data_IF_001575643597
#
_entry.id   IF_001575643597
#
_cell.length_a   1.000
_cell.length_b   1.000
_cell.length_c   1.000
_cell.angle_alpha   90.00
_cell.angle_beta   90.00
_cell.angle_gamma   90.00
#
_symmetry.space_group_name_H-M   'P 1'
#
loop_
_entity.id
_entity.type
_entity.pdbx_description
1 polymer ?
#
# COMPACT_ATOMS: atom_id res chain seq x y z
N UNK A 1 21.39 -15.66 19.38
CA UNK A 1 19.62 -15.56 18.29
C UNK A 1 20.65 -15.51 17.04
N UNK A 2 20.11 -15.82 16.52
CA UNK A 2 20.32 -15.50 14.98
C UNK A 2 19.36 -14.29 14.24
N UNK A 3 19.22 -13.47 13.82
CA UNK A 3 18.44 -12.60 13.27
C UNK A 3 17.28 -13.09 12.76
N UNK A 4 16.54 -12.51 13.33
CA UNK A 4 15.16 -12.83 12.60
C UNK A 4 15.03 -12.45 11.13
N UNK A 5 13.80 -13.29 10.41
CA UNK A 5 13.98 -13.40 8.91
C UNK A 5 14.42 -11.96 8.28
N UNK A 6 12.66 -11.74 8.18
CA UNK A 6 12.24 -10.72 7.87
C UNK A 6 13.33 -9.18 7.75
N UNK A 7 13.69 -8.89 9.09
CA UNK A 7 14.43 -8.03 9.15
C UNK A 7 16.18 -8.22 8.57
N UNK A 8 16.26 -9.51 8.23
CA UNK A 8 17.63 -10.19 7.73
C UNK A 8 17.17 -9.85 6.42
N UNK A 9 16.64 -10.52 5.66
CA UNK A 9 16.18 -10.18 4.66
C UNK A 9 15.62 -8.83 3.91
N UNK A 10 15.49 -7.43 4.76
CA UNK A 10 14.90 -6.14 4.19
C UNK A 10 16.64 -5.41 4.08
N UNK A 11 16.95 -6.07 5.01
CA UNK A 11 18.67 -5.29 5.16
C UNK A 11 19.24 -6.15 4.02
N UNK A 12 19.43 -7.27 3.98
CA UNK A 12 20.07 -8.15 2.39
C UNK A 12 20.28 -7.97 1.46
N UNK A 13 18.51 -6.96 1.24
CA UNK A 13 18.10 -6.23 -0.11
C UNK A 13 19.47 -4.85 -0.75
N UNK A 14 19.48 -4.79 0.16
CA UNK A 14 21.02 -3.56 0.04
C UNK A 14 22.18 -3.99 -0.52
N UNK A 15 22.70 -4.74 0.46
CA UNK A 15 24.01 -5.38 -0.54
C UNK A 15 23.93 -6.19 -1.29
N UNK A 16 22.67 -6.91 -1.67
CA UNK A 16 22.08 -7.61 -3.12
C UNK A 16 22.28 -6.21 -4.44
N UNK A 17 21.87 -5.39 -3.79
CA UNK A 17 21.59 -4.08 -4.98
C UNK A 17 23.12 -3.66 -5.62
N UNK A 18 23.58 -3.21 -4.20
CA UNK A 18 24.89 -2.97 -4.55
C UNK A 18 25.67 -3.67 -5.34
N UNK A 19 25.81 -4.93 -4.90
CA UNK A 19 26.02 -6.22 -5.88
C UNK A 19 25.62 -6.18 -7.18
N UNK A 20 24.52 -5.54 -7.70
CA UNK A 20 23.89 -5.99 -8.89
C UNK A 20 24.38 -4.63 -9.78
N UNK A 21 24.57 -3.20 -8.66
CA UNK A 21 24.91 -2.26 -9.54
C UNK A 21 26.53 -2.40 -10.02
N UNK A 22 27.71 -2.75 -8.89
CA UNK A 22 28.76 -2.98 -8.57
C UNK A 22 29.27 -3.84 -9.68
N UNK A 23 28.77 -4.72 -9.47
CA UNK A 23 29.36 -6.03 -10.55
C UNK A 23 28.25 -5.51 -11.69
N UNK A 24 27.83 -5.08 -12.60
CA UNK A 24 27.38 -4.30 -13.29
C UNK A 24 26.65 -5.53 -14.24
N UNK A 25 25.55 -6.46 -13.81
CA UNK A 25 25.10 -7.43 -14.01
C UNK A 25 24.44 -7.04 -15.27
N UNK A 26 23.58 -6.01 -15.07
CA UNK A 26 22.49 -5.66 -16.34
C UNK A 26 22.91 -5.54 -17.33
N UNK A 27 24.47 -5.40 -17.53
CA UNK A 27 25.37 -5.29 -19.02
C UNK A 27 26.15 -6.38 -19.07
N UNK A 28 26.10 -7.39 -18.36
CA UNK A 28 26.64 -8.27 -18.68
C UNK A 28 25.63 -9.88 -19.22
N UNK A 29 26.25 -10.19 -20.10
CA UNK A 29 26.10 -11.40 -20.31
C UNK A 29 25.79 -13.06 -19.60
N UNK A 30 25.68 -12.91 -18.64
CA UNK A 30 25.70 -13.76 -17.17
C UNK A 30 24.20 -14.51 -17.22
N UNK A 31 24.66 -15.68 -17.02
CA UNK A 31 23.45 -16.68 -16.74
C UNK A 31 22.69 -16.66 -15.38
N UNK A 32 21.30 -16.44 -14.98
CA UNK A 32 20.59 -16.41 -13.99
C UNK A 32 21.39 -17.42 -12.61
N UNK A 33 22.33 -18.62 -13.13
CA UNK A 33 22.40 -18.73 -11.69
C UNK A 33 24.25 -18.70 -11.28
N UNK A 34 24.60 -18.10 -12.65
CA UNK A 34 25.82 -17.37 -12.47
C UNK A 34 25.69 -16.36 -11.50
N UNK A 35 24.47 -15.32 -11.69
CA UNK A 35 24.50 -14.08 -10.77
C UNK A 35 24.26 -14.80 -9.46
N UNK A 36 23.22 -15.61 -9.65
CA UNK A 36 22.60 -16.52 -8.10
C UNK A 36 24.48 -16.25 -7.53
N UNK A 37 25.23 -17.44 -8.25
CA UNK A 37 26.21 -17.48 -7.02
C UNK A 37 27.19 -17.00 -6.71
N UNK A 38 27.32 -15.32 -7.59
CA UNK A 38 27.68 -14.16 -7.23
C UNK A 38 27.17 -13.77 -6.00
N UNK A 39 26.18 -13.42 -5.96
CA UNK A 39 25.27 -12.73 -4.75
C UNK A 39 25.37 -13.37 -3.77
N UNK A 40 25.46 -14.76 -3.91
CA UNK A 40 25.19 -15.98 -2.80
C UNK A 40 26.75 -15.89 -1.95
N UNK A 41 27.87 -15.91 -2.83
CA UNK A 41 29.09 -15.56 -2.23
C UNK A 41 29.09 -14.31 -1.69
N UNK A 42 28.61 -12.77 -2.06
CA UNK A 42 29.11 -11.46 -1.43
C UNK A 42 28.09 -11.78 -0.37
N UNK A 43 26.78 -12.27 -0.29
CA UNK A 43 25.66 -12.63 1.26
C UNK A 43 26.36 -13.57 2.49
N UNK A 44 26.96 -14.47 2.02
CA UNK A 44 27.78 -15.18 2.51
C UNK A 44 29.26 -14.89 3.48
N UNK A 45 29.54 -13.76 2.47
CA UNK A 45 31.26 -13.53 3.53
C UNK A 45 31.13 -11.90 3.75
N UNK A 46 29.95 -10.96 3.31
CA UNK A 46 29.42 -9.37 3.66
C UNK A 46 28.31 -9.48 5.30
N UNK A 47 27.38 -10.52 4.43
CA UNK A 47 26.17 -10.48 5.56
C UNK A 47 25.43 -11.35 5.64
N UNK A 48 26.09 -12.51 6.44
CA UNK A 48 26.13 -14.23 6.52
C UNK A 48 24.56 -14.36 6.83
N UNK A 49 24.12 -15.10 5.95
CA UNK A 49 22.77 -16.00 5.89
C UNK A 49 22.45 -16.47 6.85
N UNK A 50 21.23 -16.46 8.04
CA UNK A 50 20.82 -17.22 9.01
C UNK A 50 20.45 -18.31 8.87
N UNK A 51 21.00 -19.59 9.74
CA UNK A 51 20.66 -20.97 9.39
C UNK A 51 19.06 -21.51 9.52
N UNK A 52 18.77 -21.58 8.43
CA UNK A 52 17.36 -22.25 7.92
C UNK A 52 16.93 -21.33 6.77
N UNK A 53 17.65 -20.29 6.32
CA UNK A 53 17.34 -19.73 5.27
C UNK A 53 18.24 -19.66 4.25
N UNK A 54 17.59 -20.00 2.83
CA UNK A 54 18.63 -19.78 1.73
C UNK A 54 18.04 -18.58 0.48
N UNK A 55 19.35 -18.45 0.16
CA UNK A 55 19.54 -17.82 -1.04
C UNK A 55 18.63 -17.69 -2.32
N UNK A 56 17.16 -17.72 -2.87
CA UNK A 56 16.69 -18.17 -3.75
C UNK A 56 17.14 -17.36 -5.38
N UNK A 57 17.23 -16.54 -5.24
CA UNK A 57 16.34 -15.25 -6.49
C UNK A 57 16.78 -14.02 -5.86
N UNK A 58 17.54 -12.98 -7.06
CA UNK A 58 17.05 -11.27 -7.03
C UNK A 58 17.25 -11.10 -8.43
N UNK A 59 16.61 -9.44 -8.42
CA UNK A 59 16.28 -8.85 -9.76
C UNK A 59 16.88 -7.54 -9.57
N UNK A 60 17.35 -6.62 -10.13
CA UNK A 60 17.64 -5.44 -9.93
C UNK A 60 17.41 -4.78 -11.38
N UNK A 61 16.07 -3.23 -11.06
CA UNK A 61 15.86 -3.07 -12.51
C UNK A 61 16.88 -1.76 -12.78
N UNK A 62 17.32 -1.45 -13.45
CA UNK A 62 18.08 -0.07 -13.82
C UNK A 62 16.82 0.80 -14.08
N UNK A 63 15.92 0.58 -15.10
CA UNK A 63 15.16 1.71 -15.14
C UNK A 63 14.62 2.66 -14.23
N UNK A 64 14.15 1.53 -12.78
CA UNK A 64 13.12 1.72 -12.47
C UNK A 64 13.90 2.21 -11.15
N UNK A 65 15.06 1.51 -11.08
CA UNK A 65 15.91 1.80 -9.21
C UNK A 65 15.15 0.30 -8.58
N UNK A 66 14.70 -0.17 -8.91
CA UNK A 66 13.94 -1.15 -7.69
C UNK A 66 14.79 -2.36 -7.96
N UNK A 67 15.05 -3.23 -6.60
CA UNK A 67 15.34 -3.94 -6.56
C UNK A 67 14.58 -4.89 -5.55
N UNK A 68 14.41 -6.49 -6.35
CA UNK A 68 14.05 -7.37 -5.08
C UNK A 68 14.88 -8.53 -5.10
N UNK A 69 14.63 -9.23 -3.66
CA UNK A 69 15.44 -10.56 -3.65
C UNK A 69 14.77 -11.29 -2.66
N UNK A 70 15.09 -12.88 -2.35
CA UNK A 70 13.92 -13.60 -1.91
C UNK A 70 14.50 -14.72 -1.96
N UNK A 71 14.30 -14.96 -0.62
CA UNK A 71 15.20 -15.94 0.54
C UNK A 71 13.83 -16.95 0.60
N UNK A 72 14.33 -18.55 0.76
CA UNK A 72 14.05 -20.05 1.44
C UNK A 72 13.91 -19.86 2.89
N UNK A 73 12.90 -20.20 3.80
CA UNK A 73 12.83 -20.75 4.75
C UNK A 73 13.11 -21.92 4.44
N UNK A 74 14.01 -22.71 4.54
CA UNK A 74 14.12 -24.69 4.40
C UNK A 74 13.45 -25.42 5.37
N UNK A 75 12.78 -24.56 6.43
CA UNK A 75 12.27 -25.34 7.89
C UNK A 75 10.86 -25.33 7.39
N UNK A 76 10.44 -24.27 6.96
CA UNK A 76 8.88 -23.95 7.08
C UNK A 76 8.23 -23.77 5.25
N UNK A 77 9.32 -24.31 4.47
CA UNK A 77 9.20 -24.65 3.08
C UNK A 77 8.39 -23.26 2.21
N UNK A 78 8.82 -22.07 2.99
CA UNK A 78 8.14 -21.01 2.62
C UNK A 78 9.06 -19.51 2.19
N UNK A 79 9.04 -18.76 1.69
CA UNK A 79 9.45 -17.52 1.15
C UNK A 79 9.36 -16.48 1.14
N UNK A 80 10.39 -15.81 1.65
CA UNK A 80 10.35 -14.35 2.31
C UNK A 80 10.68 -13.06 1.17
N UNK A 81 10.06 -12.51 0.45
CA UNK A 81 10.80 -11.30 -0.74
C UNK A 81 10.61 -10.18 0.06
N UNK A 82 12.39 -9.59 -0.10
CA UNK A 82 12.80 -8.21 0.17
C UNK A 82 12.44 -7.58 -1.20
N UNK A 83 12.05 -6.41 -0.73
CA UNK A 83 12.33 -4.90 -1.56
C UNK A 83 13.63 -3.88 -0.88
N UNK A 84 14.47 -3.13 -1.95
CA UNK A 84 15.35 -2.07 -1.59
C UNK A 84 14.29 -1.14 -1.46
N UNK A 85 14.83 0.42 -0.65
CA UNK A 85 14.20 1.41 -0.68
C UNK A 85 15.53 2.29 -1.33
N UNK A 86 15.00 3.52 -1.26
CA UNK A 86 16.23 4.50 -2.13
C UNK A 86 17.47 4.26 -1.78
N UNK A 87 18.65 3.74 -2.60
CA UNK A 87 19.98 3.67 -2.06
C UNK A 87 20.54 4.37 -3.39
N UNK A 88 21.03 5.52 -2.69
CA UNK A 88 22.82 5.87 -3.32
C UNK A 88 23.40 7.31 -1.97
N UNK A 89 24.74 7.12 -2.06
CA UNK A 89 25.33 8.01 -1.32
C UNK A 89 25.64 9.68 -1.64
N UNK A 90 25.73 10.52 -0.58
CA UNK A 90 25.60 11.88 -0.60
C UNK A 90 24.33 12.69 -0.58
N UNK A 91 23.66 11.79 -1.32
CA UNK A 91 21.95 12.69 -1.70
C UNK A 91 20.75 11.56 -0.80
N UNK A 92 20.98 10.88 -0.42
CA UNK A 92 20.02 9.68 0.17
C UNK A 92 19.06 10.43 0.94
N UNK A 93 18.77 11.76 1.80
CA UNK A 93 17.77 12.70 2.73
C UNK A 93 16.86 13.53 1.18
N UNK A 94 17.63 13.80 0.12
CA UNK A 94 16.72 14.48 -1.12
C UNK A 94 16.25 13.27 -1.67
N UNK A 95 16.68 12.26 -2.10
CA UNK A 95 16.52 10.87 -3.48
C UNK A 95 15.14 10.78 -2.17
N UNK A 96 14.77 10.27 -1.18
CA UNK A 96 13.78 9.50 -0.65
C UNK A 96 12.98 10.53 -0.18
N UNK A 97 12.69 12.00 -0.59
CA UNK A 97 12.09 12.81 -0.54
C UNK A 97 11.37 13.29 -1.86
N UNK A 98 11.98 12.73 -2.84
CA UNK A 98 12.00 13.26 -4.30
C UNK A 98 10.96 11.85 -4.32
N UNK A 99 11.27 10.81 -4.30
CA UNK A 99 10.37 9.12 -4.77
C UNK A 99 9.05 9.59 -3.74
N UNK A 100 8.85 10.25 -2.20
CA UNK A 100 8.18 10.33 -1.35
C UNK A 100 6.76 11.10 -2.29
N UNK A 101 7.57 12.24 -3.02
CA UNK A 101 6.38 13.15 -3.80
C UNK A 101 6.16 12.57 -4.63
N UNK A 102 6.95 11.69 -5.74
CA UNK A 102 6.77 10.71 -6.69
C UNK A 102 5.76 9.75 -6.36
N UNK A 103 5.44 9.07 -5.72
CA UNK A 103 4.57 8.04 -4.95
C UNK A 103 3.09 9.14 -4.29
N UNK A 104 3.20 10.32 -3.94
CA UNK A 104 2.55 11.98 -3.29
C UNK A 104 1.30 11.87 -4.81
N UNK A 105 2.04 11.92 -5.52
CA UNK A 105 1.81 12.78 -7.47
C UNK A 105 1.30 11.42 -8.21
N UNK A 106 1.47 10.25 -7.82
CA UNK A 106 0.75 8.72 -8.22
C UNK A 106 1.57 8.24 -9.70
N UNK A 107 3.56 8.70 -9.44
CA UNK A 107 4.10 8.59 -10.77
C UNK A 107 4.07 7.40 -10.64
N UNK A 108 3.55 6.23 -10.81
CA UNK A 108 3.69 4.64 -10.64
C UNK A 108 4.35 3.83 -11.99
N UNK A 109 5.63 4.35 -12.78
CA UNK A 109 6.20 3.78 -13.36
C UNK A 109 7.32 2.67 -12.53
N UNK A 110 7.30 2.46 -10.98
CA UNK A 110 7.70 2.11 -10.24
C UNK A 110 7.32 0.49 -9.73
N UNK A 111 6.12 0.62 -10.12
CA UNK A 111 5.37 -0.51 -9.17
C UNK A 111 5.36 -2.22 -9.81
N UNK A 112 5.42 -1.59 -11.26
CA UNK A 112 5.12 -2.86 -12.06
C UNK A 112 6.01 -4.02 -11.90
N UNK A 113 7.96 -3.01 -12.50
CA UNK A 113 8.74 -4.00 -11.36
C UNK A 113 8.70 -4.55 -10.31
N UNK A 114 8.16 -4.34 -9.64
CA UNK A 114 8.05 -4.69 -8.11
C UNK A 114 6.84 -6.07 -8.65
N UNK A 115 5.91 -6.15 -9.24
CA UNK A 115 4.90 -6.55 -9.91
C UNK A 115 5.63 -7.89 -10.09
N UNK A 116 6.36 -7.64 -11.26
CA UNK A 116 7.16 -8.63 -12.76
C UNK A 116 7.88 -9.51 -11.25
N UNK A 117 8.60 -9.09 -10.51
CA UNK A 117 9.67 -9.11 -9.73
C UNK A 117 8.88 -10.42 -8.64
N UNK A 118 8.02 -10.23 -7.93
CA UNK A 118 7.17 -11.06 -7.17
C UNK A 118 7.06 -12.11 -7.91
N UNK A 119 5.81 -11.97 -9.33
CA UNK A 119 6.27 -12.87 -10.03
C UNK A 119 6.67 -13.65 -10.61
N UNK A 120 8.34 -13.60 -11.17
CA UNK A 120 9.10 -14.25 -11.34
C UNK A 120 9.63 -15.17 -9.65
N UNK A 121 9.96 -14.72 -8.44
CA UNK A 121 10.34 -15.27 -7.41
C UNK A 121 9.04 -16.18 -7.43
N UNK A 122 7.70 -15.72 -7.82
CA UNK A 122 6.71 -16.67 -7.24
C UNK A 122 6.98 -18.44 -7.99
N UNK A 123 7.75 -18.07 -9.23
CA UNK A 123 7.45 -19.14 -10.38
C UNK A 123 8.85 -19.89 -9.47
N UNK A 124 9.49 -19.30 -9.21
CA UNK A 124 11.09 -19.89 -8.62
C UNK A 124 10.87 -20.48 -7.47
N UNK A 125 10.05 -20.09 -6.54
CA UNK A 125 9.72 -20.97 -5.46
C UNK A 125 8.97 -22.18 -5.53
N UNK A 126 7.78 -22.20 -6.79
CA UNK A 126 7.09 -23.26 -6.80
C UNK A 126 8.05 -24.12 -7.41
N UNK A 127 9.41 -24.26 -8.39
CA UNK A 127 10.40 -25.02 -8.09
C UNK A 127 11.02 -25.91 -7.07
N UNK A 128 10.82 -25.06 -6.35
CA UNK A 128 11.23 -25.27 -4.83
C UNK A 128 9.86 -26.05 -3.87
N UNK A 129 9.19 -26.40 -4.54
CA UNK A 129 8.13 -26.96 -4.05
C UNK A 129 7.43 -25.52 -2.61
N UNK A 130 7.95 -24.39 -2.50
CA UNK A 130 7.66 -23.44 -1.54
C UNK A 130 6.54 -22.48 -2.78
N UNK A 131 6.03 -21.20 -1.63
CA UNK A 131 5.29 -20.07 -1.58
C UNK A 131 5.69 -19.21 -1.24
N UNK A 132 5.72 -17.80 -2.04
CA UNK A 132 5.80 -16.72 -0.68
C UNK A 132 4.93 -16.50 0.09
N UNK A 133 5.03 -16.51 0.88
CA UNK A 133 3.70 -16.10 2.14
C UNK A 133 4.15 -14.86 2.78
N UNK A 134 5.41 -14.09 3.01
CA UNK A 134 5.99 -13.43 3.90
C UNK A 134 6.88 -12.09 3.24
N UNK A 135 6.87 -10.75 2.72
CA UNK A 135 6.96 -9.79 2.05
C UNK A 135 7.44 -8.77 3.19
N UNK A 136 8.62 -7.97 2.69
CA UNK A 136 9.17 -7.25 3.39
C UNK A 136 10.16 -5.92 3.58
N UNK A 137 10.81 -4.91 3.85
CA UNK A 137 11.37 -3.65 3.01
C UNK A 137 11.14 -2.57 4.06
N UNK A 138 12.22 -1.76 3.76
CA UNK A 138 12.21 -0.48 4.67
C UNK A 138 12.31 0.90 3.65
N UNK A 139 11.59 1.82 4.34
CA UNK A 139 11.34 3.58 3.89
C UNK A 139 10.58 3.00 2.25
N UNK A 140 10.83 2.84 1.15
CA UNK A 140 10.52 2.71 -0.01
C UNK A 140 10.08 1.05 -0.47
N UNK A 141 11.13 0.62 -0.09
CA UNK A 141 11.05 -0.86 0.04
C UNK A 141 9.79 -1.38 0.74
N UNK A 142 9.66 -0.97 1.90
CA UNK A 142 7.89 -1.21 2.50
C UNK A 142 7.06 -0.56 1.86
N UNK A 143 7.07 0.18 1.01
CA UNK A 143 6.26 0.86 0.58
C UNK A 143 5.63 -0.09 -1.03
N UNK A 144 6.71 -0.68 -1.62
CA UNK A 144 6.98 -1.35 -2.65
C UNK A 144 6.06 -2.97 -2.07
N UNK A 145 6.52 -3.31 -0.58
CA UNK A 145 5.89 -4.54 -0.08
C UNK A 145 4.54 -4.83 -0.07
N UNK A 146 4.21 -3.20 1.29
CA UNK A 146 2.60 -3.01 0.75
C UNK A 146 1.55 -3.43 -0.54
N UNK A 147 2.62 -2.34 -0.98
CA UNK A 147 1.39 -2.30 -2.51
C UNK A 147 1.49 -3.68 -3.25
N UNK A 148 2.57 -4.95 -2.96
CA UNK A 148 2.58 -5.93 -3.41
C UNK A 148 1.67 -7.08 -2.77
N UNK A 149 1.60 -6.34 -1.41
CA UNK A 149 0.63 -7.20 -0.60
C UNK A 149 -0.29 -7.11 -1.24
N UNK A 150 -1.07 -5.75 -1.03
CA UNK A 150 -2.63 -5.47 -2.18
C UNK A 150 -2.55 -6.42 -3.60
N UNK A 151 -2.13 -6.00 -4.14
CA UNK A 151 -2.08 -6.84 -5.52
C UNK A 151 -2.26 -8.46 -5.52
N UNK A 152 -1.17 -9.18 -5.16
CA UNK A 152 -1.42 -10.60 -4.81
C UNK A 152 -1.52 -11.29 -3.56
N UNK A 153 -2.57 -10.31 -2.64
CA UNK A 153 -2.99 -11.04 -1.31
C UNK A 153 -2.50 -11.49 -0.34
N UNK A 154 -1.08 -10.66 -0.18
CA UNK A 154 -0.04 -11.54 0.35
C UNK A 154 -0.10 -11.63 1.39
N UNK A 155 0.23 -13.44 2.19
CA UNK A 155 -0.39 -13.52 3.82
C UNK A 155 -0.02 -12.86 5.16
N UNK A 156 1.51 -12.43 5.15
CA UNK A 156 2.08 -11.73 5.63
C UNK A 156 2.89 -10.37 5.20
N UNK A 157 3.32 -9.39 5.71
CA UNK A 157 3.50 -8.12 5.46
C UNK A 157 4.53 -7.78 6.72
N UNK A 158 5.70 -7.50 6.13
CA UNK A 158 6.34 -7.07 7.68
C UNK A 158 7.42 -5.95 7.07
N UNK A 159 7.10 -4.59 7.71
CA UNK A 159 7.83 -3.52 7.54
C UNK A 159 8.49 -2.81 8.16
N UNK A 160 9.45 -2.34 7.91
CA UNK A 160 10.51 -0.81 9.04
C UNK A 160 10.57 0.12 8.46
N UNK A 161 10.20 1.03 9.11
CA UNK A 161 10.23 2.96 8.40
C UNK A 161 9.68 2.92 7.09
N UNK A 162 8.94 2.25 7.04
CA UNK A 162 8.15 1.96 5.64
C UNK A 162 7.15 3.35 5.27
N UNK A 163 7.49 3.49 4.07
CA UNK A 163 6.71 4.75 3.28
C UNK A 163 5.40 4.71 3.01
N UNK A 164 4.41 5.51 3.18
CA UNK A 164 3.15 5.11 2.85
C UNK A 164 3.04 4.82 1.15
N UNK A 165 1.69 4.03 1.65
CA UNK A 165 0.67 3.58 0.04
C UNK A 165 0.32 5.35 -0.36
N UNK A 166 -0.15 6.33 -0.19
CA UNK A 166 -0.58 7.27 -0.74
C UNK A 166 0.25 8.52 0.52
N UNK A 167 -0.32 9.74 -0.12
CA UNK A 167 0.08 10.90 1.18
C UNK A 167 -1.13 11.65 0.76
N UNK A 168 -1.85 12.49 1.83
CA UNK A 168 -3.14 13.36 1.97
C UNK A 168 -2.65 14.90 1.21
N UNK A 169 -1.52 15.07 1.28
CA UNK A 169 -0.48 16.22 0.95
C UNK A 169 -0.40 16.66 -0.31
N UNK A 170 -1.14 15.83 -1.05
CA UNK A 170 -0.99 15.76 -2.52
C UNK A 170 -1.92 17.31 -2.80
N UNK A 171 -2.84 17.45 -1.78
CA UNK A 171 -4.20 18.20 -1.90
C UNK A 171 -3.29 20.16 -2.38
N UNK A 172 -2.48 20.60 -1.26
CA UNK A 172 -1.62 21.75 -1.38
C UNK A 172 -0.62 21.98 -2.42
N UNK A 173 0.02 20.87 -2.49
CA UNK A 173 0.94 20.29 -4.08
C UNK A 173 -0.10 20.77 -5.43
N UNK A 174 -1.18 20.12 -5.31
CA UNK A 174 -1.62 20.02 -6.85
C UNK A 174 -2.35 21.53 -6.67
N UNK A 175 -3.12 22.13 -5.46
CA UNK A 175 -3.31 23.20 -5.69
C UNK A 175 -2.64 24.55 -6.31
N UNK A 176 -1.19 24.33 -6.08
CA UNK A 176 0.14 25.02 -6.10
C UNK A 176 0.52 24.81 -8.12
N UNK A 177 0.08 23.41 -8.18
CA UNK A 177 0.54 23.49 -9.67
C UNK A 177 -0.67 23.71 -10.34
N UNK A 178 -2.26 23.49 -10.09
CA UNK A 178 -3.20 23.99 -10.92
C UNK A 178 -2.92 25.90 -11.13
N UNK A 179 -2.04 26.02 -10.54
CA UNK A 179 -2.00 27.95 -10.17
C UNK A 179 -0.81 28.10 -11.54
N UNK A 180 0.06 27.20 -11.63
CA UNK A 180 1.38 27.34 -12.32
C UNK A 180 0.52 26.56 -13.57
N UNK A 181 0.29 25.15 -14.06
CA UNK A 181 -0.30 24.10 -15.25
C UNK A 181 -1.69 23.93 -14.93
N UNK A 182 -2.49 24.44 -15.21
CA UNK A 182 -3.91 23.35 -14.68
C UNK A 182 -4.26 22.66 -15.73
N UNK A 183 -3.60 22.66 -16.98
CA UNK A 183 -4.53 20.99 -17.80
C UNK A 183 -2.91 19.83 -17.22
N UNK A 184 -2.34 20.14 -17.21
CA UNK A 184 -1.07 19.61 -16.48
C UNK A 184 -1.54 18.69 -15.10
N UNK A 185 -1.67 19.86 -13.95
CA UNK A 185 -1.98 19.64 -12.52
C UNK A 185 -3.15 18.39 -12.67
N UNK A 186 -4.31 19.07 -13.55
CA UNK A 186 -5.81 18.24 -13.77
C UNK A 186 -5.13 16.76 -13.81
N UNK A 187 -4.13 16.32 -14.95
CA UNK A 187 -3.52 15.06 -15.46
C UNK A 187 -2.85 14.02 -14.49
N UNK A 188 -2.31 14.53 -13.58
CA UNK A 188 -1.47 14.50 -12.77
C UNK A 188 -2.49 13.85 -11.44
N UNK A 189 -3.63 15.09 -10.75
CA UNK A 189 -4.57 14.56 -10.16
C UNK A 189 -5.48 13.83 -10.35
N UNK A 190 -5.55 13.17 -11.25
CA UNK A 190 -6.74 12.02 -12.04
C UNK A 190 -6.06 11.31 -11.71
N UNK A 191 -4.56 10.79 -12.52
CA UNK A 191 -3.98 9.98 -12.08
C UNK A 191 -3.29 9.48 -10.55
N UNK A 192 -3.21 10.31 -9.96
CA UNK A 192 -2.86 10.40 -8.63
C UNK A 192 -4.71 9.59 -7.67
N UNK A 193 -5.66 10.11 -8.10
CA UNK A 193 -6.97 9.63 -7.72
C UNK A 193 -6.98 8.24 -8.16
N UNK A 194 -6.78 7.74 -9.27
CA UNK A 194 -7.06 6.36 -9.98
C UNK A 194 -6.18 5.74 -8.89
N UNK A 195 -4.51 6.02 -8.90
CA UNK A 195 -4.13 4.99 -7.96
C UNK A 195 -4.73 5.02 -6.53
N UNK A 196 -5.59 5.95 -5.74
CA UNK A 196 -6.12 5.96 -4.12
C UNK A 196 -6.71 4.60 -4.63
N UNK A 197 -7.98 5.29 -5.45
CA UNK A 197 -8.95 4.00 -6.29
C UNK A 197 -8.59 2.87 -5.56
N UNK A 198 -7.51 2.67 -6.95
CA UNK A 198 -6.97 1.22 -7.16
C UNK A 198 -6.77 -0.03 -5.88
N UNK A 199 -5.68 1.21 -5.00
CA UNK A 199 -5.79 0.51 -3.70
C UNK A 199 -6.58 0.20 -2.79
N UNK A 200 -7.17 1.13 -2.61
CA UNK A 200 -8.47 1.25 -1.55
C UNK A 200 -9.24 -0.18 -2.43
N UNK A 201 -9.78 -0.46 -3.47
CA UNK A 201 -10.57 -1.72 -4.16
C UNK A 201 -9.63 -2.60 -3.75
N UNK A 202 -8.51 -2.87 -3.95
CA UNK A 202 -7.60 -4.10 -3.66
C UNK A 202 -7.98 -4.39 -1.45
N UNK A 203 -7.90 -2.93 -0.89
CA UNK A 203 -7.60 -3.39 0.46
C UNK A 203 -9.18 -3.65 0.77
N UNK A 204 -10.08 -3.63 -0.14
CA UNK A 204 -11.43 -4.37 -0.13
C UNK A 204 -11.57 -5.36 0.21
N UNK A 205 -10.66 -6.26 -0.72
CA UNK A 205 -10.49 -7.76 -0.89
C UNK A 205 -9.36 -8.32 0.29
N UNK A 206 -8.02 -7.56 0.78
CA UNK A 206 -6.83 -8.28 1.51
C UNK A 206 -7.73 -8.75 2.58
N UNK A 207 -6.62 -10.02 2.90
CA UNK A 207 -6.96 -10.80 4.14
C UNK A 207 -5.74 -11.04 4.98
N UNK A 208 -4.63 -10.46 4.02
CA UNK A 208 -3.24 -10.67 4.53
C UNK A 208 -2.58 -9.69 5.95
N UNK A 209 -1.56 -9.90 6.22
CA UNK A 209 -1.86 -8.88 7.61
C UNK A 209 -0.25 -8.47 7.32
N UNK A 210 -0.46 -6.83 7.90
CA UNK A 210 0.79 -6.04 7.74
C UNK A 210 1.16 -5.63 9.16
N UNK A 211 2.40 -6.23 9.37
CA UNK A 211 3.12 -5.68 10.76
C UNK A 211 4.10 -4.10 10.36
N UNK A 212 3.88 -3.05 10.70
CA UNK A 212 5.01 -2.15 10.54
C UNK A 212 5.16 -1.68 12.14
N UNK A 213 7.08 -1.64 11.87
CA UNK A 213 8.40 -1.21 12.76
C UNK A 213 7.95 -0.12 12.77
N UNK A 214 8.19 1.06 13.65
CA UNK A 214 8.27 2.69 13.25
C UNK A 214 9.66 2.89 14.55
N UNK A 215 10.33 3.68 13.78
CA UNK A 215 11.22 4.32 15.17
C UNK A 215 10.49 5.95 15.80
N UNK A 216 10.62 6.42 16.76
CA UNK A 216 10.14 7.36 16.91
C UNK A 216 10.69 9.06 16.65
N UNK A 217 11.75 8.70 16.22
CA UNK A 217 13.32 10.18 15.86
C UNK A 217 12.67 9.77 14.06
N UNK A 218 11.60 9.03 13.66
CA UNK A 218 11.80 8.70 12.02
C UNK A 218 11.43 9.97 11.27
N UNK A 219 12.06 9.98 9.91
CA UNK A 219 11.49 11.16 8.98
C UNK A 219 9.99 11.65 8.80
N UNK A 220 9.01 10.63 9.39
CA UNK A 220 7.54 10.84 9.66
C UNK A 220 7.66 12.17 10.70
N UNK A 221 8.56 12.85 11.44
CA UNK A 221 8.15 14.00 11.68
C UNK A 221 7.63 14.74 10.38
N UNK A 222 8.27 14.51 9.54
CA UNK A 222 8.08 15.31 8.09
C UNK A 222 6.76 14.79 7.66
N UNK A 223 6.42 13.68 7.24
CA UNK A 223 5.13 12.92 7.02
C UNK A 223 3.95 13.14 7.40
N UNK A 224 4.07 13.60 8.75
CA UNK A 224 3.23 14.28 9.73
C UNK A 224 2.95 15.55 10.10
N UNK A 225 4.14 16.95 9.14
CA UNK A 225 4.09 18.14 8.51
C UNK A 225 3.63 18.30 7.93
N UNK A 226 3.51 17.31 7.17
CA UNK A 226 3.00 17.69 5.30
C UNK A 226 1.24 17.00 5.63
N UNK A 227 1.36 16.63 6.44
CA UNK A 227 -0.58 16.55 5.95
C UNK A 227 -1.02 15.18 6.30
N UNK A 228 -0.68 14.05 6.64
CA UNK A 228 -0.66 12.64 6.84
C UNK A 228 -0.68 11.91 5.76
N UNK A 229 0.12 10.24 6.09
CA UNK A 229 -0.01 9.20 4.93
C UNK A 229 -0.81 8.29 5.40
N UNK A 230 -1.06 7.54 4.28
CA UNK A 230 -1.93 6.00 4.34
C UNK A 230 -0.90 5.00 4.55
N UNK A 231 -1.25 3.98 5.98
CA UNK A 231 -0.51 2.83 5.68
C UNK A 231 -1.86 1.86 5.66
N UNK A 232 -1.03 0.45 5.53
CA UNK A 232 -1.68 -0.83 6.39
C UNK A 232 -1.43 -1.39 7.40
N UNK A 233 -2.65 -2.30 8.04
CA UNK A 233 -2.47 -2.78 8.91
C UNK A 233 -1.73 -1.96 10.48
N UNK A 234 -0.62 -2.77 11.62
CA UNK A 234 -0.85 -3.01 12.50
C UNK A 234 0.27 -1.84 12.53
N UNK A 235 0.59 -0.84 13.65
CA UNK A 235 1.95 0.05 13.98
C UNK A 235 2.54 -0.24 15.32
N UNK A 236 3.58 -0.82 15.34
CA UNK A 236 4.93 -0.58 16.20
C UNK A 236 5.87 0.14 16.47
N UNK A 237 5.64 1.17 17.43
CA UNK A 237 6.67 1.88 18.27
C UNK A 237 7.44 1.58 18.79
N UNK A 238 9.13 2.05 18.39
CA UNK A 238 10.38 2.09 19.22
C UNK A 238 10.79 3.66 19.42
N UNK A 239 10.59 3.93 21.10
CA UNK A 239 10.33 5.24 21.87
C UNK A 239 12.16 5.19 22.29
N UNK A 240 12.93 6.39 21.79
CA UNK A 240 13.98 6.99 22.53
C UNK A 240 15.00 6.18 21.91
N UNK A 241 15.58 6.24 20.85
CA UNK A 241 17.36 6.03 20.34
C UNK A 241 17.93 6.31 18.93
N UNK A 242 17.04 7.37 18.53
CA UNK A 242 17.95 8.39 17.45
C UNK A 242 18.33 7.27 15.98
N UNK A 243 17.06 6.56 15.80
CA UNK A 243 17.34 6.07 14.48
C UNK A 243 16.40 6.18 13.18
N UNK A 244 17.48 6.24 12.27
CA UNK A 244 16.91 6.26 10.90
C UNK A 244 17.36 5.19 9.99
N UNK A 245 18.81 4.40 10.22
CA UNK A 245 18.99 3.73 9.25
C UNK A 245 18.36 1.84 9.53
N UNK A 246 18.60 1.60 8.48
CA UNK A 246 17.72 -0.06 8.25
C UNK A 246 18.58 -0.87 9.29
N UNK A 247 19.93 -0.83 9.55
CA UNK A 247 20.74 -1.39 10.71
C UNK A 247 20.37 -1.58 11.77
N UNK A 248 19.32 -0.40 12.40
CA UNK A 248 19.43 -0.28 13.54
C UNK A 248 18.07 -1.68 13.79
N UNK A 249 17.12 -1.42 13.22
CA UNK A 249 16.44 -3.25 13.23
C UNK A 249 17.35 -4.42 13.37
N UNK A 250 18.51 -4.23 12.57
CA UNK A 250 19.39 -5.11 13.62
C UNK A 250 19.88 -5.63 15.03
N UNK A 251 20.05 -4.77 15.30
CA UNK A 251 20.59 -4.71 16.97
C UNK A 251 19.88 -5.17 18.18
N UNK A 252 20.47 -5.57 19.00
CA UNK A 252 19.99 -7.26 19.71
C UNK A 252 18.50 -6.88 20.76
N UNK A 253 18.43 -5.29 21.08
CA UNK A 253 17.17 -4.91 21.59
C UNK A 253 16.07 -4.41 20.99
N UNK A 254 16.37 -4.07 19.35
CA UNK A 254 15.65 -4.19 18.53
C UNK A 254 14.81 -5.54 18.01
N UNK A 255 15.60 -6.56 17.71
CA UNK A 255 15.19 -7.96 17.50
C UNK A 255 14.74 -8.80 18.52
N UNK A 256 15.01 -8.36 19.93
CA UNK A 256 13.92 -8.98 20.84
C UNK A 256 12.94 -8.29 20.48
N UNK A 257 12.33 -7.16 20.52
CA UNK A 257 11.47 -6.85 20.34
C UNK A 257 10.96 -7.06 19.14
N UNK A 258 11.09 -7.04 18.13
CA UNK A 258 10.54 -7.28 16.85
C UNK A 258 9.96 -8.86 17.16
N UNK A 259 10.96 -9.78 17.66
CA UNK A 259 10.23 -11.44 17.49
C UNK A 259 9.29 -11.22 18.26
N UNK A 260 9.20 -10.70 19.81
CA UNK A 260 8.28 -10.59 20.96
C UNK A 260 7.06 -10.15 20.08
N UNK A 261 6.81 -9.29 18.95
CA UNK A 261 5.87 -8.95 18.13
C UNK A 261 4.96 -9.68 17.26
N UNK A 262 6.75 -10.23 16.70
CA UNK A 262 6.04 -11.41 15.49
C UNK A 262 5.42 -12.67 16.43
N UNK A 263 6.12 -13.30 17.27
CA UNK A 263 5.56 -14.39 18.11
C UNK A 263 4.02 -13.77 18.92
N UNK A 264 3.98 -12.74 19.25
CA UNK A 264 2.47 -12.58 19.33
C UNK A 264 1.35 -12.53 18.30
N UNK A 265 2.06 -12.38 17.08
CA UNK A 265 1.05 -12.38 16.22
C UNK A 265 0.41 -14.28 15.71
N UNK A 266 1.55 -14.48 16.03
CA UNK A 266 1.63 -16.34 15.34
C UNK A 266 0.95 -16.88 16.58
N UNK A 267 0.48 -16.42 17.52
CA UNK A 267 -0.57 -16.79 18.51
C UNK A 267 -1.52 -15.86 18.38
N UNK A 268 -1.99 -15.00 17.64
CA UNK A 268 -2.95 -14.05 17.84
C UNK A 268 -2.76 -13.19 19.55
N UNK A 269 -2.23 -13.23 19.97
CA UNK A 269 -2.17 -12.70 21.56
C UNK A 269 -1.65 -11.33 20.76
N UNK A 270 -1.81 -10.68 19.96
CA UNK A 270 -1.64 -8.93 19.92
C UNK A 270 -2.74 -7.94 20.59
N UNK A 271 -2.06 -7.07 21.01
CA UNK A 271 -2.87 -6.09 21.21
C UNK A 271 -2.17 -4.75 20.51
N UNK A 272 -3.08 -3.88 19.70
CA UNK A 272 -2.61 -2.68 19.31
C UNK A 272 -2.30 -1.66 20.14
N UNK A 273 -0.99 -1.01 20.01
CA UNK A 273 -0.35 -0.18 20.55
C UNK A 273 -1.26 1.16 20.23
N UNK A 274 -1.91 1.33 18.82
CA UNK A 274 -2.08 2.66 18.33
C UNK A 274 -3.71 1.37 17.47
N UNK A 275 -4.40 1.22 17.67
CA UNK A 275 -5.35 1.28 16.48
C UNK A 275 -5.17 2.91 15.66
N UNK A 276 -4.36 2.76 14.56
CA UNK A 276 -4.37 3.99 13.84
C UNK A 276 -5.73 3.76 12.46
N UNK A 277 -6.78 3.55 13.41
CA UNK A 277 -8.59 3.18 12.77
C UNK A 277 -8.41 5.14 12.26
N UNK A 278 -8.21 4.36 10.68
CA UNK A 278 -8.84 5.59 10.12
C UNK A 278 -9.08 6.88 10.29
N UNK A 279 -7.96 7.60 10.51
CA UNK A 279 -7.42 8.72 10.91
C UNK A 279 -6.88 10.09 9.66
N UNK A 280 -6.54 9.19 8.72
CA UNK A 280 -6.52 10.09 7.39
C UNK A 280 -7.28 11.44 6.90
N UNK A 281 -8.54 10.91 7.25
CA UNK A 281 -9.63 11.94 6.58
C UNK A 281 -10.41 12.47 8.34
N UNK A 282 -9.91 12.22 9.62
CA UNK A 282 -10.57 12.53 10.80
C UNK A 282 -9.51 13.50 11.29
N UNK A 283 -8.27 13.32 11.07
CA UNK A 283 -7.08 14.18 11.86
C UNK A 283 -7.52 15.74 11.35
N UNK A 284 -8.13 16.42 10.64
CA UNK A 284 -8.08 17.72 10.06
C UNK A 284 -9.55 18.24 9.87
N UNK A 285 -10.26 19.40 10.82
CA UNK A 285 -11.07 19.68 10.68
C UNK A 285 -11.80 19.24 9.25
N UNK A 286 -12.86 18.66 8.87
CA UNK A 286 -13.78 18.32 7.68
C UNK A 286 -14.09 19.48 7.18
N UNK A 287 -14.41 20.41 7.55
CA UNK A 287 -15.07 21.75 7.17
C UNK A 287 -13.88 22.64 6.42
N UNK A 288 -12.96 22.16 6.94
CA UNK A 288 -11.65 23.59 6.18
C UNK A 288 -10.83 22.71 5.28
N UNK A 289 -10.57 21.34 4.91
CA UNK A 289 -10.07 20.52 3.91
C UNK A 289 -11.63 20.44 3.10
N UNK A 290 -12.03 20.29 3.04
CA UNK A 290 -13.35 20.14 2.49
C UNK A 290 -13.62 21.77 1.43
N UNK A 291 -13.31 22.84 2.11
CA UNK A 291 -13.55 23.82 1.72
C UNK A 291 -12.57 24.66 0.86
N UNK A 292 -11.31 24.00 1.25
CA UNK A 292 -9.91 24.42 0.49
C UNK A 292 -9.67 23.30 -0.94
N UNK A 293 -9.85 21.77 -0.88
CA UNK A 293 -10.10 20.99 -1.67
C UNK A 293 -11.35 21.25 -2.94
N UNK A 294 -12.36 21.65 -2.15
CA UNK A 294 -13.45 21.76 -2.95
C UNK A 294 -13.07 23.15 -4.23
N UNK A 295 -12.92 24.42 -3.50
CA UNK A 295 -12.06 25.79 -4.15
C UNK A 295 -10.65 25.73 -5.20
N UNK A 296 -9.82 24.63 -4.61
CA UNK A 296 -8.75 24.92 -5.19
C UNK A 296 -8.23 23.55 -6.33
N UNK A 297 -8.92 22.50 -6.62
CA UNK A 297 -8.53 21.75 -6.86
C UNK A 297 -10.31 21.55 -7.93
N UNK A 298 -11.16 21.30 -7.37
CA UNK A 298 -12.69 20.70 -8.20
C UNK A 298 -13.11 21.90 -9.30
N UNK A 299 -13.16 23.45 -8.46
CA UNK A 299 -13.08 23.89 -9.49
C UNK A 299 -12.33 24.38 -11.05
N UNK A 300 -11.26 24.50 -10.90
CA UNK A 300 -10.29 23.93 -12.28
C UNK A 300 -10.27 23.23 -12.81
N UNK A 301 -11.09 21.62 -11.68
CA UNK A 301 -11.00 20.48 -12.86
C UNK A 301 -12.37 20.96 -13.45
N UNK A 302 -13.58 21.52 -13.22
CA UNK A 302 -14.79 21.53 -13.33
C UNK A 302 -14.38 22.45 -14.89
N UNK A 303 -13.71 23.27 -14.99
CA UNK A 303 -13.43 23.91 -16.34
C UNK A 303 -12.83 23.56 -17.31
N UNK A 304 -12.07 22.50 -17.02
CA UNK A 304 -11.27 21.65 -17.92
C UNK A 304 -12.40 20.04 -18.61
N UNK A 305 -13.50 20.36 -17.79
CA UNK A 305 -14.23 18.70 -18.21
C UNK A 305 -14.51 18.63 -19.71
N UNK A 306 -14.19 20.06 -20.10
CA UNK A 306 -14.81 19.27 -21.73
C UNK A 306 -13.43 18.72 -22.64
N UNK A 307 -12.07 19.26 -22.10
CA UNK A 307 -10.85 18.94 -22.66
C UNK A 307 -10.16 17.30 -22.49
N UNK A 308 -11.45 16.79 -21.45
CA UNK A 308 -10.73 15.79 -20.93
C UNK A 308 -11.14 13.99 -21.54
N UNK A 309 -10.17 13.27 -21.72
CA UNK A 309 -10.64 11.84 -22.57
C UNK A 309 -12.31 11.58 -21.52
N UNK A 310 -12.71 10.11 -22.26
CA UNK A 310 -13.47 9.72 -21.55
C UNK A 310 -13.32 8.82 -20.22
N UNK A 311 -12.05 8.35 -20.19
CA UNK A 311 -11.77 7.85 -19.04
C UNK A 311 -11.26 9.10 -18.09
N UNK A 312 -10.80 10.21 -18.61
CA UNK A 312 -10.80 10.98 -17.18
C UNK A 312 -11.84 11.71 -16.82
N UNK A 313 -13.20 11.58 -17.42
CA UNK A 313 -13.99 11.93 -16.95
C UNK A 313 -14.75 10.80 -16.32
N UNK A 314 -14.71 9.67 -16.55
CA UNK A 314 -15.66 8.57 -15.32
C UNK A 314 -14.80 8.94 -14.10
N UNK A 315 -13.46 8.61 -14.18
CA UNK A 315 -12.84 9.18 -13.03
C UNK A 315 -12.93 10.27 -12.06
N UNK A 316 -13.45 11.66 -12.78
CA UNK A 316 -13.44 12.39 -12.12
C UNK A 316 -14.97 12.69 -11.39
N UNK A 317 -16.03 11.65 -12.23
CA UNK A 317 -17.51 11.65 -11.98
C UNK A 317 -17.33 10.68 -10.21
N UNK A 318 -16.55 9.32 -10.24
CA UNK A 318 -16.00 8.64 -9.37
C UNK A 318 -15.92 10.03 -8.34
N UNK A 319 -14.81 10.60 -8.13
CA UNK A 319 -13.98 11.78 -7.03
C UNK A 319 -15.72 13.05 -6.71
N UNK A 320 -15.91 13.38 -7.46
CA UNK A 320 -16.83 14.33 -7.17
C UNK A 320 -17.92 13.80 -6.14
N UNK A 321 -17.96 12.15 -6.49
CA UNK A 321 -18.88 11.35 -5.51
C UNK A 321 -18.25 11.45 -4.24
N UNK A 322 -17.46 10.91 -4.43
CA UNK A 322 -16.97 10.81 -2.62
C UNK A 322 -16.21 12.10 -1.87
N UNK A 323 -16.59 13.23 -2.85
CA UNK A 323 -16.54 14.35 -1.89
C UNK A 323 -17.98 15.25 -1.56
N UNK A 324 -18.79 14.02 -1.64
CA UNK A 324 -20.35 14.65 -2.37
C UNK A 324 -20.79 15.91 -2.40
N UNK A 325 -20.25 15.69 -3.81
CA UNK A 325 -20.09 17.22 -5.04
C UNK A 325 -21.35 17.52 -5.71
N UNK A 326 -21.72 16.01 -6.02
CA UNK A 326 -22.15 15.36 -7.44
C UNK A 326 -23.65 15.85 -6.55
N UNK A 327 -24.62 16.99 -6.62
CA UNK A 327 -25.71 17.24 -6.75
C UNK A 327 -26.44 15.80 -7.17
N UNK A 328 -27.58 15.14 -6.60
CA UNK A 328 -28.30 14.18 -6.50
C UNK A 328 -29.10 14.03 -7.65
N UNK A 329 -28.65 14.09 -8.94
CA UNK A 329 -29.51 14.40 -10.26
C UNK A 329 -28.60 13.46 -11.80
N UNK A 330 -27.31 13.65 -11.91
CA UNK A 330 -26.77 13.14 -12.99
C UNK A 330 -25.67 12.41 -12.70
N UNK A 331 -25.40 11.36 -12.56
CA UNK A 331 -24.84 9.69 -12.62
C UNK A 331 -25.99 9.33 -12.09
N UNK A 332 -26.73 8.27 -12.93
CA UNK A 332 -27.38 6.75 -12.77
C UNK A 332 -26.02 6.01 -12.07
N UNK A 333 -26.06 5.30 -10.50
CA UNK A 333 -25.17 4.36 -10.76
C UNK A 333 -25.29 3.16 -11.01
N UNK A 334 -24.38 2.78 -11.55
CA UNK A 334 -24.23 1.29 -12.65
C UNK A 334 -23.60 0.41 -12.34
N UNK A 335 -23.68 0.49 -10.70
CA UNK A 335 -22.71 -0.51 -10.32
C UNK A 335 -23.14 -1.38 -9.22
N UNK A 336 -22.52 -2.77 -9.26
CA UNK A 336 -23.09 -3.57 -7.98
C UNK A 336 -22.25 -3.59 -6.72
N UNK A 337 -23.07 -3.25 -5.92
CA UNK A 337 -22.16 -2.89 -4.28
C UNK A 337 -23.09 -3.80 -3.48
N UNK A 338 -22.59 -3.73 -2.62
CA UNK A 338 -22.91 -4.07 -0.80
C UNK A 338 -23.65 -2.91 -0.03
N UNK A 339 -25.14 -2.85 -0.01
CA UNK A 339 -25.71 -1.71 0.70
C UNK A 339 -26.05 -2.28 1.84
N UNK A 340 -25.79 -1.47 2.95
CA UNK A 340 -26.04 -1.89 4.26
C UNK A 340 -26.84 -0.53 5.03
N UNK A 341 -28.00 -0.91 5.74
CA UNK A 341 -28.96 0.03 6.72
C UNK A 341 -28.38 -0.24 8.11
N UNK A 342 -29.02 0.70 8.96
CA UNK A 342 -28.57 0.42 10.43
C UNK A 342 -29.66 0.01 11.01
N UNK A 343 -30.26 0.16 12.36
CA UNK A 343 -30.61 0.21 13.40
C UNK A 343 -32.12 0.97 13.46
N UNK A 344 -32.32 1.04 12.32
CA UNK A 344 -33.07 2.05 12.18
C UNK A 344 -34.23 2.27 11.08
N UNK A 345 -35.59 2.86 10.61
CA UNK A 345 -36.04 2.78 9.11
C UNK A 345 -35.24 3.07 8.25
N UNK A 346 -34.80 2.64 7.37
CA UNK A 346 -33.80 3.25 6.46
C UNK A 346 -34.64 3.30 5.09
N UNK A 347 -34.02 3.97 3.90
CA UNK A 347 -34.66 4.11 2.76
C UNK A 347 -33.44 4.01 1.69
N UNK A 348 -33.48 2.67 1.21
CA UNK A 348 -32.27 2.47 0.60
C UNK A 348 -32.57 1.98 -0.77
N UNK A 349 -31.97 2.67 -2.12
CA UNK A 349 -32.06 2.73 -3.79
C UNK A 349 -30.70 2.04 -4.32
N UNK A 350 -30.96 1.11 -4.75
CA UNK A 350 -29.77 0.51 -5.50
C UNK A 350 -29.69 0.83 -6.65
N UNK A 351 -30.20 1.28 -7.40
CA UNK A 351 -30.41 1.85 -8.86
C UNK A 351 -29.63 0.87 -9.67
N UNK A 352 -28.62 0.85 -10.56
CA UNK A 352 -28.73 0.43 -11.35
C UNK A 352 -27.37 -0.42 -11.09
N UNK A 353 -27.72 -1.56 -11.67
CA UNK A 353 -26.10 -2.57 -11.00
C UNK A 353 -26.68 -3.83 -10.19
N UNK A 354 -25.74 -5.43 -10.19
CA UNK A 354 -26.74 -5.83 -9.37
C UNK A 354 -26.32 -6.25 -7.89
N UNK A 355 -27.26 -5.57 -7.52
CA UNK A 355 -26.87 -5.17 -5.59
C UNK A 355 -27.09 -6.41 -4.36
N UNK A 356 -26.50 -6.40 -3.42
CA UNK A 356 -26.78 -7.03 -2.23
C UNK A 356 -27.29 -6.01 -0.90
N UNK A 357 -28.42 -5.54 -0.98
CA UNK A 357 -28.73 -4.66 0.45
C UNK A 357 -29.36 -5.57 1.35
N UNK A 358 -28.82 -5.03 2.80
CA UNK A 358 -29.19 -5.22 3.71
C UNK A 358 -29.77 -4.09 4.46
N UNK A 359 -31.35 -4.43 4.93
CA UNK A 359 -31.93 -3.44 5.61
C UNK A 359 -31.52 -3.18 7.33
N UNK A 360 -30.77 -4.36 7.28
CA UNK A 360 -31.02 -4.33 8.89
C UNK A 360 -31.93 -4.46 10.18
N UNK A 361 -31.66 -3.54 10.96
CA UNK A 361 -32.59 -3.53 12.39
C UNK A 361 -33.47 -2.23 11.97
N UNK A 362 -35.15 -2.44 11.66
CA UNK A 362 -35.88 -1.55 11.51
C UNK A 362 -37.57 -1.75 10.36
N UNK A 363 -38.10 -0.65 10.17
CA UNK A 363 -38.86 -1.00 8.82
C UNK A 363 -38.31 -0.17 7.63
N UNK A 364 -37.34 -0.95 7.07
CA UNK A 364 -36.54 -0.51 5.85
C UNK A 364 -37.71 -0.35 4.48
N UNK A 365 -37.03 0.36 3.76
CA UNK A 365 -37.90 0.71 2.31
C UNK A 365 -36.83 0.77 1.17
N UNK A 366 -36.56 -0.39 0.79
CA UNK A 366 -35.67 -1.27 -0.17
C UNK A 366 -36.09 -1.11 -1.22
N UNK A 367 -35.04 -0.66 -2.54
CA UNK A 367 -35.16 -0.67 -4.43
C UNK A 367 -34.51 -1.25 -4.91
N UNK A 368 -33.97 -2.14 -5.21
CA UNK A 368 -33.22 -2.60 -6.22
C UNK A 368 -32.76 -1.80 -6.93
N UNK A 369 -33.82 -1.54 -7.54
CA UNK A 369 -33.32 -0.85 -9.01
C UNK A 369 -33.75 -1.59 -10.14
N UNK A 370 -33.28 -1.03 -11.45
CA UNK A 370 -32.82 -2.03 -12.61
C UNK A 370 -31.83 -3.05 -12.45
N UNK A 371 -31.53 -4.04 -11.82
CA UNK A 371 -31.20 -5.02 -12.58
C UNK A 371 -31.19 -6.43 -11.72
N UNK A 372 -30.36 -7.34 -11.37
CA UNK A 372 -30.48 -8.63 -10.89
C UNK A 372 -29.86 -8.28 -9.36
N UNK A 373 -30.72 -7.66 -8.53
CA UNK A 373 -30.67 -7.51 -6.77
C UNK A 373 -31.05 -8.27 -6.26
N UNK A 374 -30.50 -8.25 -4.61
CA UNK A 374 -30.84 -8.85 -3.76
C UNK A 374 -31.34 -8.85 -2.94
N UNK A 375 -32.12 -8.59 -1.84
CA UNK A 375 -32.92 -7.73 -0.89
C UNK A 375 -32.75 -8.88 -0.06
N UNK A 376 -32.00 -7.93 1.49
CA UNK A 376 -32.27 -9.27 2.57
C UNK A 376 -32.76 -8.38 4.20
N UNK A 377 -34.25 -8.38 4.05
CA UNK A 377 -34.49 -7.72 5.44
C UNK A 377 -34.75 -8.60 6.27
N UNK A 378 -34.44 -8.06 7.66
CA UNK A 378 -34.66 -9.06 8.81
C UNK A 378 -36.08 -9.11 9.14
N UNK A 379 -36.75 -10.38 9.30
CA UNK A 379 -37.91 -10.86 9.65
C UNK A 379 -38.57 -10.51 11.09
N UNK A 380 -38.16 -9.56 11.50
CA UNK A 380 -38.56 -9.10 12.63
C UNK A 380 -39.44 -7.90 12.59
N UNK A 381 -40.12 -7.63 11.90
CA UNK A 381 -41.18 -6.27 11.91
C UNK A 381 -42.13 -7.08 11.06
N UNK A 382 -43.28 -8.03 10.77
CA UNK A 382 -44.30 -8.27 10.21
C UNK A 382 -45.65 -7.67 10.67
N UNK A 383 -45.68 -6.46 11.21
CA UNK A 383 -47.06 -6.04 12.17
C UNK A 383 -47.70 -4.86 10.53
N UNK A 384 -48.65 -5.50 9.97
CA UNK A 384 -49.03 -4.29 9.29
C UNK A 384 -48.63 -3.89 7.83
N UNK A 385 -48.44 -4.39 6.96
CA UNK A 385 -49.43 -4.69 5.58
C UNK A 385 -48.80 -5.77 4.90
N UNK A 386 -49.88 -6.56 4.35
CA UNK A 386 -49.46 -7.67 3.04
C UNK A 386 -48.20 -7.45 2.22
N UNK A 387 -47.69 -8.33 2.32
CA UNK A 387 -46.48 -9.00 1.59
C UNK A 387 -47.01 -9.09 -0.11
#
# INVERSE_FOLDING_TARGET
MGKEYTSYVMDAVYLVEDTWRLKKFNTKKLSQNSIKDLINEELIHNKPIPTGLEYLYSRHDPKTGMTGVAFLDTKKKEVIVGYAGTNNSTDAANDWLTDLIDIGLGQGGHYQSAFDFYREAQRIAATKGAKITTLTGHSLGGNYAQRVALEFNTPKTVVYNAAPLYLLISIPIFATLFKKSPQKAAELFIKYMQTVQDIESRRKGFTGEVIRFRSTDDVLNMVSNLGGGFYLGFEYEFSNTGWHLQGNFLEDRAQKHIRDVLDAFEKGEYYPSNNNLFSGFKAVDNYTLKNLENFLIVNPLKKLTEDFSPEQKEILGKLLIINGLASKRVVDRTFSEDLRGGISNDAIDGQNGDDTIYGEGGSDRLTGGAAGDVEFLDLRTCIHKKC
#
